data_IF_721121052565
#
_entry.id   IF_721121052565
#
_cell.length_a   1.000
_cell.length_b   1.000
_cell.length_c   1.000
_cell.angle_alpha   90.00
_cell.angle_beta   90.00
_cell.angle_gamma   90.00
#
_symmetry.space_group_name_H-M   'P 1'
#
loop_
_entity.id
_entity.type
_entity.pdbx_description
1 polymer ?
#
# COMPACT_ATOMS: atom_id res chain seq x y z
N UNK A 1 -3.43 5.19 34.66
CA UNK A 1 -3.02 3.83 35.14
C UNK A 1 -3.97 2.76 34.53
N UNK A 2 -2.92 1.83 33.95
CA UNK A 2 -3.48 1.09 33.35
C UNK A 2 -3.83 -0.46 33.53
N UNK A 3 -3.56 -0.23 35.15
CA UNK A 3 -3.78 -1.68 36.03
C UNK A 3 -5.45 -1.85 36.37
N UNK A 4 -5.94 -0.87 35.52
CA UNK A 4 -8.21 -0.99 35.45
C UNK A 4 -8.29 -2.17 34.01
N UNK A 5 -7.10 -3.11 33.48
CA UNK A 5 -8.04 -3.55 32.35
C UNK A 5 -7.74 -5.27 32.12
N UNK A 6 -7.19 -5.57 33.21
CA UNK A 6 -7.05 -6.90 33.18
C UNK A 6 -8.67 -7.63 34.06
N UNK A 7 -8.93 -8.22 33.31
CA UNK A 7 -10.22 -9.23 33.53
C UNK A 7 -11.24 -8.50 32.54
N UNK A 8 -11.24 -8.08 31.76
CA UNK A 8 -12.34 -7.41 31.10
C UNK A 8 -13.37 -8.44 29.75
N UNK A 9 -14.10 -9.04 29.87
CA UNK A 9 -14.75 -9.70 28.66
C UNK A 9 -14.92 -9.06 27.31
N UNK A 10 -14.73 -10.31 26.08
CA UNK A 10 -14.57 -9.49 24.51
C UNK A 10 -15.98 -8.76 24.30
N UNK A 11 -17.06 -8.50 24.79
CA UNK A 11 -17.93 -7.41 24.35
C UNK A 11 -18.70 -6.57 25.61
N UNK A 12 -17.91 -6.28 26.09
CA UNK A 12 -17.91 -4.98 27.69
C UNK A 12 -17.21 -3.92 26.53
N UNK A 13 -18.31 -2.78 26.49
CA UNK A 13 -17.78 -1.48 26.15
C UNK A 13 -17.56 -0.29 27.38
N UNK A 14 -16.13 -0.24 27.38
CA UNK A 14 -15.68 0.35 28.42
C UNK A 14 -15.52 2.08 28.07
N UNK A 15 -16.27 2.72 29.14
CA UNK A 15 -16.45 4.22 29.22
C UNK A 15 -14.50 4.52 29.72
N UNK A 16 -13.69 4.98 29.51
CA UNK A 16 -12.38 5.11 30.22
C UNK A 16 -12.49 7.21 29.90
N UNK A 17 -12.37 7.68 31.34
CA UNK A 17 -11.60 8.90 30.89
C UNK A 17 -10.36 9.43 30.78
N UNK A 18 -9.86 9.58 29.48
CA UNK A 18 -8.07 10.10 29.42
C UNK A 18 -8.19 11.36 29.69
N UNK A 19 -7.89 11.75 31.40
CA UNK A 19 -8.04 13.28 31.53
C UNK A 19 -6.34 13.86 30.71
N UNK A 20 -6.28 14.27 29.61
CA UNK A 20 -5.41 14.45 28.97
C UNK A 20 -6.02 16.13 28.39
N UNK A 21 -6.84 16.38 28.48
CA UNK A 21 -7.78 17.75 28.40
C UNK A 21 -9.20 17.51 28.71
N UNK A 22 -10.17 18.38 29.02
CA UNK A 22 -11.44 18.86 29.71
C UNK A 22 -12.69 17.68 28.61
N UNK A 23 -12.32 17.20 27.56
CA UNK A 23 -13.25 16.64 26.48
C UNK A 23 -13.77 15.36 26.98
N UNK A 24 -14.85 14.74 26.34
CA UNK A 24 -15.13 13.68 26.52
C UNK A 24 -15.25 12.61 25.33
N UNK A 25 -14.63 11.51 25.39
CA UNK A 25 -14.33 10.47 24.53
C UNK A 25 -14.57 8.97 24.65
N UNK A 26 -15.00 8.60 23.52
CA UNK A 26 -15.55 7.22 23.10
C UNK A 26 -14.30 6.62 22.54
N UNK A 27 -14.07 5.09 23.23
CA UNK A 27 -13.15 4.11 22.92
C UNK A 27 -13.78 3.01 22.15
N UNK A 28 -13.75 2.03 20.86
CA UNK A 28 -13.79 1.05 20.76
C UNK A 28 -12.63 0.59 20.20
N UNK A 29 -12.86 -0.55 20.76
CA UNK A 29 -11.64 -1.67 20.96
C UNK A 29 -12.20 -3.26 19.75
N UNK A 30 -11.00 -3.46 19.30
CA UNK A 30 -10.99 -4.52 18.31
C UNK A 30 -9.42 -5.40 18.71
N UNK A 31 -9.79 -6.67 19.02
CA UNK A 31 -8.99 -7.59 19.56
C UNK A 31 -8.65 -8.42 17.94
N UNK A 32 -7.51 -8.21 17.58
CA UNK A 32 -6.55 -9.63 16.70
C UNK A 32 -5.53 -9.72 17.30
N UNK A 33 -5.28 -9.80 18.53
CA UNK A 33 -4.64 -11.18 19.75
C UNK A 33 -2.47 -10.19 19.82
N UNK A 34 -2.77 -9.50 18.93
CA UNK A 34 -1.27 -8.61 19.15
C UNK A 34 -1.10 -7.34 18.98
N UNK A 35 -2.48 -6.34 18.52
CA UNK A 35 -1.95 -4.58 18.73
C UNK A 35 -3.51 -4.24 19.42
N UNK A 36 -3.84 -3.19 20.10
CA UNK A 36 -5.26 -2.61 20.44
C UNK A 36 -4.81 -0.94 19.52
N UNK A 37 -5.25 -1.31 18.22
CA UNK A 37 -5.69 0.12 17.79
C UNK A 37 -7.11 0.76 18.34
N UNK A 38 -7.01 1.74 18.89
CA UNK A 38 -8.15 2.30 19.95
C UNK A 38 -8.35 3.20 18.48
N UNK A 39 -9.64 3.73 18.19
CA UNK A 39 -10.40 4.42 17.60
C UNK A 39 -11.05 5.10 18.85
N UNK A 40 -10.41 6.61 18.80
CA UNK A 40 -11.18 7.95 20.11
C UNK A 40 -11.79 8.60 19.15
N UNK A 41 -12.95 8.93 19.04
CA UNK A 41 -13.88 9.86 18.80
C UNK A 41 -13.89 11.15 19.69
N UNK A 42 -13.82 12.28 19.77
CA UNK A 42 -14.18 13.74 20.21
C UNK A 42 -15.80 13.91 20.11
N UNK A 43 -16.57 13.81 20.92
CA UNK A 43 -18.42 13.78 20.86
C UNK A 43 -18.48 15.27 20.57
N UNK A 44 -17.74 16.59 20.83
CA UNK A 44 -18.21 17.68 20.75
C UNK A 44 -17.64 18.20 19.49
N UNK A 45 -16.38 17.52 18.97
CA UNK A 45 -15.60 18.51 17.91
C UNK A 45 -15.89 17.43 16.25
N UNK A 46 -16.06 16.13 16.50
CA UNK A 46 -16.03 15.65 15.11
C UNK A 46 -14.57 15.09 14.71
N UNK A 47 -13.54 15.44 16.12
CA UNK A 47 -12.49 15.04 15.97
C UNK A 47 -12.24 13.40 16.14
N UNK A 48 -10.92 12.54 15.13
CA UNK A 48 -10.66 10.92 15.50
C UNK A 48 -9.21 11.31 16.18
N UNK A 49 -8.95 9.85 16.51
CA UNK A 49 -7.78 10.30 16.59
C UNK A 49 -7.29 8.21 16.86
N UNK A 50 -6.68 8.14 16.55
CA UNK A 50 -6.10 6.77 16.34
C UNK A 50 -4.88 6.17 17.47
N UNK A 51 -4.91 5.84 18.56
CA UNK A 51 -3.81 5.61 19.44
C UNK A 51 -3.62 4.00 18.86
N UNK A 52 -1.93 3.71 18.69
CA UNK A 52 -1.71 2.34 18.68
C UNK A 52 -1.00 1.99 20.24
N UNK A 53 -1.85 0.62 20.72
CA UNK A 53 -0.82 0.34 21.91
C UNK A 53 -0.46 -1.06 21.86
N UNK A 54 0.98 -1.02 22.08
CA UNK A 54 1.99 -2.55 22.25
C UNK A 54 1.81 -2.79 23.63
N UNK A 55 1.28 -3.90 23.44
CA UNK A 55 1.05 -4.73 25.04
C UNK A 55 2.22 -5.51 25.22
N UNK A 56 3.21 -5.59 24.89
CA UNK A 56 4.64 -5.76 25.46
C UNK A 56 5.75 -5.12 26.24
N UNK A 57 5.77 -3.98 25.40
CA UNK A 57 6.04 -2.53 26.09
C UNK A 57 5.22 -1.39 27.10
N UNK A 58 3.96 -2.03 26.67
CA UNK A 58 3.14 -0.77 27.67
C UNK A 58 3.22 0.31 27.24
N UNK A 59 3.54 0.57 26.11
CA UNK A 59 3.94 2.24 25.63
C UNK A 59 2.75 2.45 25.07
N UNK A 60 2.78 4.03 25.50
CA UNK A 60 1.11 4.75 24.19
C UNK A 60 2.46 5.00 23.30
N UNK A 61 1.42 4.48 21.88
CA UNK A 61 2.26 5.17 20.91
C UNK A 61 0.74 6.24 20.46
N UNK A 62 1.59 7.62 20.37
CA UNK A 62 0.30 8.52 20.03
C UNK A 62 0.72 8.52 18.22
N UNK A 63 -0.49 7.88 17.56
CA UNK A 63 0.03 8.64 16.02
C UNK A 63 -0.73 10.27 16.11
N UNK A 64 -0.58 11.40 16.48
CA UNK A 64 -1.47 12.19 16.26
C UNK A 64 -1.69 12.33 14.87
N UNK A 65 -3.04 12.69 14.12
CA UNK A 65 -3.49 13.21 13.45
C UNK A 65 -4.78 13.86 13.50
N UNK A 66 -4.77 15.14 13.97
CA UNK A 66 -5.92 15.82 13.67
C UNK A 66 -6.35 16.19 12.68
N UNK A 67 -7.76 15.49 12.55
CA UNK A 67 -8.67 15.08 11.58
C UNK A 67 -9.60 16.74 11.70
N UNK A 68 -9.98 18.14 11.76
CA UNK A 68 -10.90 18.87 12.01
C UNK A 68 -11.84 18.57 10.48
N UNK A 69 -13.18 18.14 10.69
CA UNK A 69 -13.89 17.78 9.57
C UNK A 69 -14.76 18.93 9.98
N UNK A 70 -14.67 20.42 9.61
CA UNK A 70 -15.00 21.10 9.27
C UNK A 70 -16.99 20.84 8.13
N UNK A 71 -17.79 20.72 8.89
CA UNK A 71 -18.78 19.93 8.23
C UNK A 71 -19.10 19.72 6.69
N UNK A 72 -20.31 18.75 6.68
CA UNK A 72 -20.42 18.30 5.78
C UNK A 72 -20.19 18.95 3.95
N UNK A 73 -19.79 19.22 3.53
CA UNK A 73 -20.04 19.76 2.05
C UNK A 73 -21.45 19.20 2.03
N UNK A 74 -22.13 19.97 1.51
CA UNK A 74 -23.15 19.16 1.37
C UNK A 74 -23.58 18.66 -0.14
N UNK A 75 -24.08 17.16 -0.18
CA UNK A 75 -24.11 16.34 -0.82
C UNK A 75 -24.37 16.98 -1.90
N UNK A 76 -23.17 16.90 -3.10
CA UNK A 76 -23.31 17.07 -4.51
C UNK A 76 -24.36 15.71 -4.93
N UNK A 77 -25.73 16.39 -5.01
CA UNK A 77 -26.75 15.32 -5.59
C UNK A 77 -25.80 15.20 -7.00
N UNK A 78 -25.58 13.59 -7.18
CA UNK A 78 -25.01 12.83 -8.10
C UNK A 78 -26.31 13.35 -9.36
N UNK A 79 -26.13 13.72 -10.30
CA UNK A 79 -27.28 14.39 -11.15
C UNK A 79 -27.12 12.45 -11.88
N UNK A 80 -28.65 12.14 -11.64
CA UNK A 80 -28.48 10.90 -12.25
C UNK A 80 -28.24 10.18 -13.98
N UNK A 81 -27.36 9.44 -14.02
CA UNK A 81 -27.03 9.72 -15.87
C UNK A 81 -27.76 9.84 -16.14
N UNK A 82 -27.32 10.34 -17.83
CA UNK A 82 -28.53 10.49 -18.83
C UNK A 82 -29.10 9.18 -19.39
N UNK A 83 -30.68 9.47 -18.83
CA UNK A 83 -31.13 7.89 -18.94
C UNK A 83 -31.04 7.96 -21.04
N UNK A 84 -30.18 7.17 -21.75
CA UNK A 84 -30.38 6.58 -23.07
C UNK A 84 -31.50 5.25 -23.77
N UNK A 85 -32.94 5.60 -23.94
CA UNK A 85 -33.67 5.00 -24.51
C UNK A 85 -32.89 4.05 -25.45
N UNK A 86 -32.18 2.77 -25.72
CA UNK A 86 -32.07 2.36 -26.28
C UNK A 86 -30.68 1.38 -25.82
N UNK A 87 -30.79 0.24 -25.52
CA UNK A 87 -29.68 -1.06 -25.87
C UNK A 87 -29.30 -1.21 -24.16
N UNK A 88 -29.42 -1.93 -23.98
CA UNK A 88 -28.36 -3.16 -22.63
C UNK A 88 -27.05 -2.34 -22.80
N UNK A 89 -26.56 -1.71 -22.18
CA UNK A 89 -25.09 -1.91 -21.93
C UNK A 89 -24.57 -3.15 -20.79
N UNK A 90 -24.25 -3.72 -21.79
CA UNK A 90 -23.29 -5.08 -21.15
C UNK A 90 -22.13 -4.25 -19.93
N UNK A 91 -22.77 -4.45 -18.88
CA UNK A 91 -21.48 -4.10 -18.11
C UNK A 91 -21.13 -5.21 -17.96
N UNK A 92 -19.81 -5.59 -18.26
CA UNK A 92 -18.59 -6.48 -18.17
C UNK A 92 -18.73 -6.30 -16.61
N UNK A 93 -18.71 -7.77 -16.16
CA UNK A 93 -18.73 -7.63 -14.28
C UNK A 93 -17.40 -7.59 -14.00
N UNK A 94 -17.17 -6.29 -13.78
CA UNK A 94 -15.72 -5.77 -13.28
C UNK A 94 -15.11 -6.08 -11.75
N UNK A 95 -15.98 -7.09 -11.02
CA UNK A 95 -15.70 -7.45 -9.54
C UNK A 95 -14.22 -8.73 -10.11
N UNK A 96 -13.57 -8.64 -8.96
CA UNK A 96 -12.74 -9.89 -8.28
C UNK A 96 -13.59 -10.84 -7.84
N UNK A 97 -12.38 -11.70 -8.03
CA UNK A 97 -13.19 -13.28 -7.27
C UNK A 97 -12.74 -12.94 -5.79
N UNK A 98 -13.06 -14.09 -5.14
CA UNK A 98 -13.07 -14.19 -3.67
C UNK A 98 -11.19 -14.70 -3.26
N UNK A 99 -10.99 -15.16 -4.35
CA UNK A 99 -9.68 -16.10 -4.28
C UNK A 99 -8.65 -14.52 -4.57
N UNK A 100 -8.91 -13.85 -5.53
CA UNK A 100 -7.94 -12.35 -5.62
C UNK A 100 -8.25 -11.55 -4.37
N UNK A 101 -9.07 -11.40 -3.80
CA UNK A 101 -9.41 -10.85 -2.52
C UNK A 101 -8.21 -11.58 -1.69
N UNK A 102 -8.42 -12.94 -1.25
CA UNK A 102 -7.33 -13.70 -0.94
C UNK A 102 -5.89 -13.55 -0.88
N UNK A 103 -5.72 -13.60 -2.23
CA UNK A 103 -4.48 -13.19 -2.43
C UNK A 103 -3.50 -11.50 -1.92
N UNK A 104 -5.20 -11.02 -2.44
CA UNK A 104 -4.44 -9.23 -2.41
C UNK A 104 -4.54 -9.12 -0.87
N UNK A 105 -4.93 -9.55 -0.28
CA UNK A 105 -5.12 -9.46 1.55
C UNK A 105 -3.60 -9.94 2.02
N UNK A 106 -3.35 -11.34 1.11
CA UNK A 106 -1.95 -12.17 1.73
C UNK A 106 -0.92 -11.32 1.27
N UNK A 107 -0.80 -10.93 0.14
CA UNK A 107 0.56 -9.97 -0.03
C UNK A 107 0.79 -9.27 0.50
N UNK A 108 -0.79 -8.37 0.98
CA UNK A 108 -0.53 -6.46 1.81
C UNK A 108 -0.06 -7.21 3.23
N UNK A 109 -0.16 -7.91 3.77
CA UNK A 109 0.25 -8.61 5.13
C UNK A 109 1.85 -8.63 5.00
N UNK A 110 2.45 -9.06 4.08
CA UNK A 110 4.18 -8.89 3.79
C UNK A 110 4.06 -7.00 3.19
N UNK A 111 3.39 -6.44 2.48
CA UNK A 111 3.71 -5.41 2.93
C UNK A 111 3.45 -4.21 4.27
N UNK A 112 2.38 -4.72 4.55
CA UNK A 112 2.69 -4.14 6.43
C UNK A 112 3.40 -4.49 7.01
N UNK A 113 3.60 -5.87 6.84
CA UNK A 113 5.08 -6.17 7.59
C UNK A 113 6.59 -5.74 7.17
N UNK A 114 7.15 -5.33 5.86
CA UNK A 114 7.64 -4.31 6.30
C UNK A 114 7.74 -2.88 7.11
N UNK A 115 7.08 -2.54 7.33
CA UNK A 115 6.90 -1.77 8.74
C UNK A 115 7.82 -1.92 10.03
N UNK A 116 7.87 -3.54 10.40
CA UNK A 116 8.64 -3.19 11.09
C UNK A 116 10.37 -2.96 11.52
N UNK A 117 10.57 -2.66 12.57
CA UNK A 117 11.94 -2.52 12.16
C UNK A 117 13.16 -3.49 11.82
N UNK A 118 14.24 -3.05 11.47
CA UNK A 118 15.05 -4.09 10.47
C UNK A 118 15.32 -5.07 11.88
N UNK A 119 15.45 -6.84 10.96
CA UNK A 119 15.00 -7.98 11.57
C UNK A 119 14.38 -8.28 12.92
N UNK A 120 13.32 -7.56 12.82
CA UNK A 120 12.23 -7.48 13.74
C UNK A 120 10.72 -8.99 13.34
N UNK A 121 11.02 -8.68 12.17
CA UNK A 121 9.95 -9.37 11.55
C UNK A 121 10.64 -10.92 10.92
N UNK A 122 10.86 -12.17 12.22
CA UNK A 122 11.87 -13.07 12.03
C UNK A 122 10.75 -14.26 11.04
N UNK A 123 9.49 -13.96 10.80
CA UNK A 123 8.29 -15.23 10.43
C UNK A 123 7.37 -14.02 9.20
N UNK A 124 8.27 -13.62 8.42
CA UNK A 124 6.70 -12.38 7.47
C UNK A 124 5.46 -13.18 7.29
N UNK A 125 5.05 -13.71 7.18
CA UNK A 125 3.15 -14.65 7.21
C UNK A 125 3.68 -16.01 8.19
N UNK A 126 4.49 -16.12 8.63
CA UNK A 126 4.97 -17.42 9.21
C UNK A 126 5.50 -18.53 7.98
N UNK A 127 6.47 -17.18 7.26
CA UNK A 127 7.32 -18.27 5.98
C UNK A 127 8.77 -17.85 6.87
N UNK A 128 10.05 -18.32 5.85
CA UNK A 128 11.22 -17.69 6.33
C UNK A 128 11.75 -16.71 6.05
N UNK A 129 12.47 -15.83 6.43
CA UNK A 129 13.14 -14.75 6.02
C UNK A 129 13.79 -15.22 5.84
N UNK A 130 15.18 -14.60 4.69
CA UNK A 130 16.03 -14.85 4.49
C UNK A 130 17.01 -13.82 4.45
N UNK A 131 16.42 -12.44 4.35
CA UNK A 131 17.46 -11.40 5.04
C UNK A 131 16.57 -10.29 5.15
N UNK A 132 16.99 -8.97 5.72
CA UNK A 132 16.36 -7.72 5.92
C UNK A 132 17.38 -6.99 4.67
N UNK A 133 16.48 -6.06 4.22
CA UNK A 133 17.21 -5.17 3.43
C UNK A 133 17.20 -3.80 4.53
N UNK A 134 18.38 -3.05 4.53
CA UNK A 134 18.68 -1.75 4.72
C UNK A 134 19.37 -0.61 4.61
N UNK A 135 19.50 0.62 4.18
CA UNK A 135 20.29 1.48 3.58
C UNK A 135 19.64 2.48 4.24
N UNK A 136 21.03 2.93 4.84
CA UNK A 136 21.13 4.36 5.72
C UNK A 136 20.75 5.38 5.15
N UNK A 137 21.39 5.93 3.86
CA UNK A 137 21.58 6.58 3.48
C UNK A 137 20.20 7.50 2.18
N UNK A 138 19.36 6.59 1.97
CA UNK A 138 18.34 6.27 1.49
C UNK A 138 17.34 6.40 2.14
N UNK A 139 17.08 5.83 3.52
CA UNK A 139 16.18 5.47 4.34
C UNK A 139 15.69 3.80 3.81
N UNK A 140 16.20 3.44 2.84
CA UNK A 140 15.25 2.35 1.95
C UNK A 140 15.33 0.77 2.97
N UNK A 141 14.17 0.21 3.35
CA UNK A 141 14.02 -0.77 4.36
C UNK A 141 13.03 -1.96 3.64
N UNK A 142 13.05 -2.96 3.39
CA UNK A 142 12.53 -3.98 3.50
C UNK A 142 13.16 -5.29 3.65
N UNK A 143 12.71 -6.54 3.23
CA UNK A 143 13.29 -7.78 3.52
C UNK A 143 12.91 -8.90 2.17
N UNK A 144 13.61 -10.02 1.96
CA UNK A 144 13.43 -10.88 0.97
C UNK A 144 12.75 -12.42 2.16
N UNK A 145 11.44 -12.80 1.96
CA UNK A 145 11.58 -14.01 2.73
C UNK A 145 11.40 -14.80 1.44
N UNK A 146 10.89 -16.66 1.58
CA UNK A 146 10.29 -17.47 0.94
C UNK A 146 9.37 -18.08 1.38
N UNK A 147 8.47 -18.34 1.07
CA UNK A 147 7.32 -19.39 1.08
C UNK A 147 7.29 -20.43 0.11
N UNK A 148 7.68 -21.73 0.90
CA UNK A 148 7.80 -22.76 0.08
C UNK A 148 6.77 -23.75 0.07
N UNK A 149 5.65 -23.13 0.46
CA UNK A 149 3.71 -23.88 0.36
C UNK A 149 3.39 -22.91 -0.87
N UNK A 150 3.61 -21.81 -1.31
CA UNK A 150 3.49 -21.38 -2.55
C UNK A 150 4.34 -21.12 -3.76
N UNK A 151 5.58 -21.98 -3.21
CA UNK A 151 6.77 -21.75 -4.23
C UNK A 151 6.97 -20.14 -4.66
N UNK A 152 7.08 -19.47 -3.80
CA UNK A 152 7.28 -18.03 -4.13
C UNK A 152 8.63 -16.98 -3.47
N UNK A 153 9.58 -16.58 -3.94
CA UNK A 153 10.30 -15.63 -2.70
C UNK A 153 9.64 -14.20 -3.42
N UNK A 154 9.39 -13.45 -2.08
CA UNK A 154 8.85 -12.15 -1.69
C UNK A 154 10.25 -11.26 -1.33
N UNK A 155 9.98 -10.28 -2.56
CA UNK A 155 10.81 -9.19 -2.20
C UNK A 155 10.13 -7.68 -1.65
N UNK A 156 10.19 -7.63 -0.21
CA UNK A 156 8.44 -6.74 -0.04
C UNK A 156 9.98 -5.31 1.02
N UNK A 157 9.01 -3.74 -0.06
CA UNK A 157 9.35 -2.65 0.44
C UNK A 157 8.52 -1.72 1.60
N UNK A 158 9.79 -1.36 2.58
CA UNK A 158 8.86 -0.19 3.33
C UNK A 158 8.20 0.98 2.61
N UNK A 159 7.23 1.22 2.89
CA UNK A 159 6.92 2.65 2.77
C UNK A 159 7.40 4.29 3.69
N UNK A 160 7.30 5.31 3.78
CA UNK A 160 7.74 6.19 4.77
C UNK A 160 7.40 6.12 5.78
N UNK A 161 8.26 6.41 6.72
CA UNK A 161 7.84 6.48 8.11
C UNK A 161 6.92 7.91 7.99
N UNK A 162 6.68 9.08 7.59
CA UNK A 162 5.79 9.91 7.46
C UNK A 162 5.53 10.11 5.96
N UNK A 163 4.40 9.15 5.36
CA UNK A 163 3.20 9.53 4.00
C UNK A 163 3.16 11.41 3.96
N UNK A 164 2.83 11.92 4.84
CA UNK A 164 2.48 13.31 5.28
C UNK A 164 3.81 14.25 4.48
N UNK A 165 4.57 13.66 5.33
CA UNK A 165 6.13 14.85 4.65
C UNK A 165 6.45 14.11 3.25
N UNK A 166 6.40 13.00 2.99
CA UNK A 166 6.23 12.47 1.66
C UNK A 166 5.34 13.59 0.68
N UNK A 167 4.09 13.66 0.97
CA UNK A 167 3.36 14.18 -0.05
C UNK A 167 3.95 15.71 -0.15
N UNK A 168 4.03 16.23 1.15
CA UNK A 168 4.87 17.91 1.04
C UNK A 168 6.16 17.97 0.16
N UNK A 169 7.16 17.08 0.60
CA UNK A 169 8.74 17.72 0.37
C UNK A 169 8.82 16.67 -1.08
N UNK A 170 8.38 16.39 -1.69
CA UNK A 170 8.74 15.20 -2.62
C UNK A 170 8.99 16.41 -4.01
N UNK A 171 10.06 16.04 -4.43
CA UNK A 171 10.33 16.57 -6.03
C UNK A 171 10.37 15.71 -7.15
N UNK A 172 9.50 15.83 -7.34
CA UNK A 172 8.86 15.15 -8.58
C UNK A 172 9.73 14.97 -9.65
N UNK A 173 11.28 14.47 -9.45
CA UNK A 173 11.97 14.55 -10.78
C UNK A 173 12.14 13.61 -11.65
N UNK A 174 11.77 13.63 -12.75
CA UNK A 174 12.04 12.33 -13.38
C UNK A 174 13.41 12.34 -14.40
N UNK A 175 13.89 11.03 -14.06
CA UNK A 175 15.47 11.10 -14.36
C UNK A 175 15.15 9.49 -15.46
N UNK A 176 16.05 9.10 -16.17
CA UNK A 176 16.41 8.31 -16.95
C UNK A 176 16.32 6.74 -15.94
N UNK A 177 15.67 5.84 -16.44
CA UNK A 177 15.74 4.64 -15.70
C UNK A 177 16.99 3.82 -16.05
N UNK A 178 18.03 4.14 -15.35
CA UNK A 178 19.52 3.23 -15.15
C UNK A 178 19.40 2.47 -13.57
N UNK A 179 19.77 1.44 -13.98
CA UNK A 179 19.83 0.16 -12.69
C UNK A 179 20.49 -1.04 -13.07
N UNK A 180 21.32 -1.58 -12.25
CA UNK A 180 22.17 -2.68 -13.10
C UNK A 180 21.51 -4.06 -13.78
N UNK A 181 21.76 -4.48 -14.83
CA UNK A 181 21.83 -5.19 -15.87
C UNK A 181 20.15 -4.94 -16.27
N UNK A 182 19.70 -3.84 -16.12
CA UNK A 182 18.72 -3.54 -16.95
C UNK A 182 18.99 -2.23 -18.21
N UNK A 183 18.41 -2.71 -19.69
CA UNK A 183 18.43 -1.80 -20.79
C UNK A 183 17.02 -1.40 -20.68
N UNK A 184 16.64 -0.44 -20.51
CA UNK A 184 15.20 -0.18 -20.74
C UNK A 184 15.40 0.27 -22.32
N UNK A 185 13.65 0.56 -22.98
CA UNK A 185 13.62 0.97 -24.32
C UNK A 185 12.88 2.30 -23.94
N UNK A 186 13.82 2.71 -25.24
CA UNK A 186 13.44 4.48 -25.47
C UNK A 186 14.03 5.32 -23.94
N UNK A 187 13.07 6.28 -24.10
CA UNK A 187 12.98 7.38 -23.07
C UNK A 187 12.25 7.42 -22.06
N UNK A 188 12.66 5.60 -21.13
CA UNK A 188 11.75 5.36 -19.67
C UNK A 188 12.51 6.12 -18.94
N UNK A 189 11.11 7.28 -18.08
CA UNK A 189 12.07 7.59 -17.11
C UNK A 189 10.88 7.21 -15.65
N UNK A 190 11.68 7.56 -14.31
CA UNK A 190 11.60 7.23 -13.16
C UNK A 190 11.76 8.34 -11.91
N UNK A 191 10.78 8.75 -11.19
CA UNK A 191 11.28 9.51 -10.15
C UNK A 191 12.21 9.10 -9.78
N UNK A 192 13.44 10.15 -9.10
CA UNK A 192 14.85 9.94 -8.89
C UNK A 192 14.63 9.07 -7.93
N UNK A 193 13.80 9.47 -6.83
CA UNK A 193 13.88 9.46 -5.14
C UNK A 193 13.60 7.82 -5.03
N UNK A 194 12.37 7.60 -6.04
CA UNK A 194 12.55 5.59 -5.70
C UNK A 194 13.21 4.80 -6.45
N UNK A 195 14.15 5.33 -7.50
CA UNK A 195 14.89 4.98 -8.44
C UNK A 195 16.00 4.58 -7.19
N UNK A 196 16.60 5.75 -6.46
CA UNK A 196 17.44 5.89 -5.46
C UNK A 196 17.70 4.64 -4.32
N UNK A 197 16.41 4.60 -4.26
CA UNK A 197 15.86 3.71 -3.06
C UNK A 197 16.50 2.29 -3.62
N UNK A 198 15.53 1.99 -4.98
CA UNK A 198 16.09 0.71 -5.11
C UNK A 198 17.49 0.27 -5.44
N UNK A 199 18.45 1.52 -6.31
CA UNK A 199 19.25 0.86 -6.62
C UNK A 199 20.22 1.20 -5.29
N UNK A 200 20.16 1.44 -4.24
CA UNK A 200 20.64 1.20 -2.90
C UNK A 200 20.72 0.12 -2.48
N UNK A 201 19.71 -0.63 -2.55
CA UNK A 201 19.39 -2.33 -2.20
C UNK A 201 19.75 -3.23 -3.43
N UNK A 202 19.82 -2.63 -4.37
CA UNK A 202 19.46 -3.61 -6.02
C UNK A 202 20.36 -4.62 -5.82
N UNK A 203 21.96 -4.51 -5.49
CA UNK A 203 23.20 -5.67 -5.50
C UNK A 203 22.70 -6.92 -4.26
N UNK A 204 22.48 -6.40 -2.99
CA UNK A 204 21.96 -7.28 -2.23
C UNK A 204 20.85 -7.98 -2.42
N UNK A 205 19.95 -7.78 -3.13
CA UNK A 205 18.47 -8.20 -3.64
C UNK A 205 18.64 -9.03 -5.07
N UNK A 206 19.37 -8.22 -6.15
CA UNK A 206 19.78 -9.56 -7.44
C UNK A 206 20.88 -10.43 -7.07
N UNK A 207 21.66 -10.47 -6.02
CA UNK A 207 22.43 -11.68 -5.29
C UNK A 207 22.31 -12.56 -4.74
N UNK A 208 20.83 -12.13 -3.51
CA UNK A 208 20.51 -13.08 -2.52
C UNK A 208 19.31 -13.77 -3.93
N UNK A 209 18.79 -13.16 -4.52
CA UNK A 209 17.78 -13.81 -5.73
C UNK A 209 18.39 -15.09 -6.25
N UNK A 210 19.90 -14.40 -6.87
CA UNK A 210 20.61 -15.38 -7.62
C UNK A 210 20.87 -16.96 -6.68
N UNK A 211 21.37 -16.30 -5.52
CA UNK A 211 21.51 -18.08 -4.44
C UNK A 211 19.89 -18.77 -3.85
N UNK A 212 19.08 -17.65 -3.94
CA UNK A 212 17.57 -18.48 -4.03
C UNK A 212 16.83 -19.30 -4.97
N UNK A 213 17.24 -18.72 -6.11
CA UNK A 213 16.99 -19.63 -7.13
C UNK A 213 17.70 -20.83 -7.32
N UNK A 214 18.79 -20.93 -6.87
CA UNK A 214 19.78 -22.47 -7.31
C UNK A 214 18.62 -23.41 -6.80
N UNK A 215 18.51 -24.32 -8.12
CA UNK A 215 17.56 -25.38 -7.37
C UNK A 215 15.93 -25.30 -7.54
N UNK A 216 15.78 -23.77 -7.67
CA UNK A 216 14.48 -23.74 -7.12
C UNK A 216 13.80 -23.12 -8.67
N UNK A 217 13.88 -23.92 -10.14
CA UNK A 217 13.30 -23.71 -10.97
C UNK A 217 12.50 -23.55 -11.34
N UNK A 218 11.19 -23.72 -10.23
CA UNK A 218 9.49 -23.59 -10.52
C UNK A 218 9.19 -22.31 -9.37
N UNK A 219 10.29 -21.58 -9.06
CA UNK A 219 9.64 -20.62 -8.14
C UNK A 219 9.28 -19.52 -8.38
N UNK A 220 8.54 -18.40 -8.43
CA UNK A 220 7.94 -17.32 -8.43
C UNK A 220 8.61 -16.33 -7.37
N UNK A 221 8.93 -14.82 -8.31
CA UNK A 221 9.70 -14.06 -7.75
C UNK A 221 8.15 -13.19 -7.35
N UNK A 222 7.88 -12.20 -6.35
CA UNK A 222 6.67 -11.53 -5.82
C UNK A 222 7.40 -10.31 -5.36
N UNK A 223 7.45 -9.24 -6.48
CA UNK A 223 7.23 -7.81 -5.50
C UNK A 223 6.51 -7.74 -4.73
N UNK A 224 6.44 -6.53 -3.76
CA UNK A 224 5.25 -5.78 -2.79
C UNK A 224 5.64 -5.12 -2.35
N UNK A 225 5.29 -3.81 -1.72
CA UNK A 225 5.22 -2.77 -1.31
C UNK A 225 3.85 -2.09 -1.30
N UNK A 226 3.81 -0.99 -0.18
CA UNK A 226 3.04 -0.05 0.26
C UNK A 226 3.51 1.51 0.43
N UNK A 227 2.41 2.73 0.13
CA UNK A 227 3.12 3.70 -0.12
C UNK A 227 4.36 3.77 -1.44
N UNK A 228 5.01 4.61 -0.86
CA UNK A 228 6.64 4.43 -1.10
C UNK A 228 7.43 2.96 -1.56
N UNK A 229 7.47 2.19 -0.88
CA UNK A 229 7.13 1.14 -0.56
C UNK A 229 6.93 0.37 -2.22
N UNK A 230 5.62 0.64 -2.49
CA UNK A 230 4.94 0.01 -3.89
C UNK A 230 5.69 0.79 -5.05
N UNK A 231 5.83 1.69 -5.12
CA UNK A 231 7.22 2.15 -6.26
C UNK A 231 8.35 1.47 -6.15
N UNK A 232 8.91 1.72 -5.11
CA UNK A 232 10.26 0.78 -5.01
C UNK A 232 10.33 -0.76 -5.61
N UNK A 233 8.85 -1.06 -5.24
CA UNK A 233 8.64 -2.46 -5.43
C UNK A 233 8.40 -2.53 -7.22
N UNK A 234 7.93 -1.74 -7.60
CA UNK A 234 7.51 -1.72 -9.60
C UNK A 234 8.65 -1.76 -9.76
N UNK A 235 9.91 -0.45 -9.79
CA UNK A 235 10.87 -0.17 -9.97
C UNK A 235 11.74 -1.73 -9.98
N UNK A 236 11.85 -2.32 -8.57
CA UNK A 236 12.39 -3.88 -8.09
C UNK A 236 11.75 -4.81 -9.22
N UNK A 237 10.70 -4.93 -9.27
CA UNK A 237 10.21 -5.96 -10.67
C UNK A 237 10.17 -5.57 -11.74
N UNK A 238 10.73 -4.42 -12.58
CA UNK A 238 11.41 -4.07 -13.63
C UNK A 238 12.54 -4.84 -13.49
N UNK A 239 13.49 -4.26 -12.81
CA UNK A 239 14.67 -4.79 -12.53
C UNK A 239 15.15 -6.05 -12.19
N UNK A 240 14.60 -6.60 -11.54
CA UNK A 240 14.14 -8.31 -11.18
C UNK A 240 14.18 -8.98 -12.56
N UNK A 241 13.15 -8.52 -13.42
CA UNK A 241 12.85 -9.17 -14.89
C UNK A 241 13.59 -9.27 -15.64
N UNK A 242 14.50 -8.30 -16.01
CA UNK A 242 15.20 -7.96 -16.72
C UNK A 242 16.63 -8.87 -16.15
N UNK A 243 17.30 -8.84 -15.15
CA UNK A 243 18.37 -9.63 -14.89
C UNK A 243 17.64 -10.95 -14.88
N UNK A 244 16.40 -11.58 -14.42
CA UNK A 244 16.12 -12.82 -14.70
C UNK A 244 14.52 -13.19 -15.28
N UNK A 245 15.14 -13.45 -16.36
CA UNK A 245 14.69 -13.24 -17.96
C UNK A 245 13.61 -14.58 -17.76
N UNK A 246 13.66 -15.01 -17.45
CA UNK A 246 12.98 -16.73 -17.59
C UNK A 246 12.10 -17.52 -16.34
N UNK A 247 12.06 -16.37 -15.32
CA UNK A 247 11.88 -16.47 -13.72
C UNK A 247 10.26 -15.85 -14.38
N UNK A 248 9.42 -16.19 -13.45
CA UNK A 248 8.35 -15.88 -13.35
C UNK A 248 7.73 -14.43 -12.44
N UNK A 249 7.94 -13.51 -12.52
CA UNK A 249 7.65 -12.12 -11.56
C UNK A 249 6.22 -11.68 -11.64
N UNK A 250 5.86 -11.37 -9.81
CA UNK A 250 4.82 -10.73 -10.24
C UNK A 250 5.05 -9.33 -9.41
N UNK A 251 3.96 -8.45 -9.04
CA UNK A 251 3.76 -7.29 -8.76
C UNK A 251 2.87 -7.04 -7.60
N UNK A 252 2.66 -6.73 -6.60
CA UNK A 252 1.41 -6.07 -5.56
C UNK A 252 2.06 -4.95 -5.19
N UNK A 253 0.92 -3.63 -5.15
CA UNK A 253 1.53 -2.48 -4.67
C UNK A 253 -0.05 -1.92 -4.05
N UNK A 254 0.59 -1.53 -2.78
CA UNK A 254 -0.75 -1.27 -2.10
C UNK A 254 -0.55 0.53 -1.80
N UNK A 255 -1.52 1.40 -2.53
CA UNK A 255 -1.27 3.19 -2.50
C UNK A 255 -0.20 3.33 -3.14
N UNK A 256 0.44 3.21 -4.04
CA UNK A 256 1.44 3.49 -4.89
C UNK A 256 1.20 4.19 -5.63
N UNK A 257 2.34 5.50 -5.46
CA UNK A 257 2.46 6.94 -6.04
C UNK A 257 2.66 6.67 -7.79
N UNK A 258 2.10 6.97 -8.58
CA UNK A 258 2.77 7.42 -9.98
C UNK A 258 4.64 7.28 -10.01
N UNK A 259 4.88 6.25 -10.46
CA UNK A 259 6.56 5.80 -10.49
C UNK A 259 7.23 6.34 -11.55
N UNK A 260 6.54 6.70 -12.68
CA UNK A 260 7.07 7.40 -13.75
C UNK A 260 6.35 7.80 -15.07
N UNK A 261 7.43 8.21 -16.13
CA UNK A 261 6.52 8.21 -17.09
C UNK A 261 5.78 7.66 -18.10
N UNK A 262 4.76 8.09 -19.21
CA UNK A 262 4.28 7.05 -19.93
C UNK A 262 4.91 5.93 -20.85
N UNK A 263 6.15 6.07 -20.80
CA UNK A 263 6.87 5.00 -21.83
C UNK A 263 7.28 3.75 -20.49
N UNK A 264 7.63 4.44 -18.91
CA UNK A 264 7.54 3.56 -18.04
C UNK A 264 6.14 2.97 -17.90
N UNK A 265 5.21 3.30 -17.68
CA UNK A 265 4.15 2.57 -17.73
C UNK A 265 3.49 1.74 -18.57
N UNK A 266 4.03 1.94 -19.41
CA UNK A 266 3.51 1.11 -21.04
C UNK A 266 4.77 -0.06 -20.82
N UNK A 267 6.18 0.26 -20.67
CA UNK A 267 7.05 -0.68 -20.87
C UNK A 267 6.72 -1.62 -19.53
N UNK A 268 6.07 -1.28 -18.00
CA UNK A 268 5.51 -2.22 -17.31
C UNK A 268 4.78 -3.13 -17.55
N UNK A 269 3.81 -2.75 -18.49
CA UNK A 269 2.28 -3.07 -18.95
C UNK A 269 3.00 -4.48 -20.22
N UNK A 270 3.83 -4.18 -20.89
CA UNK A 270 4.39 -4.80 -21.94
C UNK A 270 4.77 -5.57 -21.35
N UNK A 271 5.43 -6.14 -20.12
CA UNK A 271 6.03 -7.34 -19.41
C UNK A 271 5.66 -8.01 -18.61
N UNK A 272 4.56 -6.77 -18.14
CA UNK A 272 3.60 -7.93 -16.91
C UNK A 272 1.91 -8.39 -17.66
N UNK A 273 1.44 -7.46 -18.59
CA UNK A 273 0.44 -7.64 -18.55
C UNK A 273 -0.95 -7.21 -17.80
N UNK A 274 -1.96 -7.79 -17.89
CA UNK A 274 -3.00 -7.51 -16.70
C UNK A 274 -3.40 -8.65 -15.52
N UNK A 275 -2.33 -9.73 -15.41
CA UNK A 275 -2.43 -10.81 -14.60
C UNK A 275 -1.08 -10.57 -13.69
N UNK A 276 -0.19 -10.13 -14.03
CA UNK A 276 1.35 -9.92 -12.99
C UNK A 276 1.13 -8.57 -12.14
N UNK A 277 0.72 -7.53 -12.79
CA UNK A 277 0.99 -6.24 -12.08
C UNK A 277 -0.24 -6.06 -11.17
N UNK A 278 -0.56 -6.02 -9.88
CA UNK A 278 -1.49 -5.22 -9.46
C UNK A 278 -1.63 -4.48 -8.21
N UNK A 279 -2.08 -3.01 -8.93
CA UNK A 279 -2.32 -1.88 -8.11
C UNK A 279 -3.55 -1.84 -7.24
N UNK A 280 -3.90 -1.93 -6.43
CA UNK A 280 -4.32 -1.67 -5.47
C UNK A 280 -4.18 -0.32 -4.73
N UNK A 281 -5.69 0.13 -5.05
CA UNK A 281 -6.28 1.66 -4.00
C UNK A 281 -7.26 1.85 -3.29
N UNK A 282 -7.25 2.78 -2.68
CA UNK A 282 -8.23 2.40 -1.83
C UNK A 282 -9.01 3.53 -1.13
N UNK A 283 -10.38 3.65 -1.57
CA UNK A 283 -11.58 4.87 -1.31
C UNK A 283 -10.70 6.06 -2.15
N UNK A 284 -10.68 7.48 -1.05
CA UNK A 284 -9.54 8.17 -1.55
C UNK A 284 -8.28 8.66 -1.32
N UNK A 285 -7.79 7.27 -0.95
CA UNK A 285 -6.50 7.78 -0.97
C UNK A 285 -5.63 8.33 -1.22
N UNK A 286 -5.15 9.53 -1.22
CA UNK A 286 -4.52 10.55 -2.12
C UNK A 286 -2.75 9.85 -2.89
N UNK A 287 -2.45 9.07 -2.23
CA UNK A 287 -0.76 9.19 -2.73
C UNK A 287 -0.95 8.34 -4.01
N UNK A 288 -1.56 7.58 -4.56
CA UNK A 288 -2.22 7.05 -6.44
C UNK A 288 -2.29 8.09 -7.21
N UNK A 289 -2.85 9.54 -6.41
CA UNK A 289 -3.38 10.54 -7.73
C UNK A 289 -1.63 11.48 -7.49
N UNK A 290 -0.59 10.96 -7.00
CA UNK A 290 0.96 11.98 -6.88
C UNK A 290 1.70 11.00 -7.83
N UNK A 291 2.70 11.65 -8.31
CA UNK A 291 2.58 13.07 -8.68
C UNK A 291 1.52 12.92 -9.72
N UNK A 292 1.58 13.99 -10.07
CA UNK A 292 0.09 14.47 -10.74
C UNK A 292 0.27 14.09 -12.47
N UNK A 293 -0.34 13.94 -13.56
CA UNK A 293 0.11 13.71 -14.91
C UNK A 293 0.48 14.62 -15.65
N UNK A 294 0.02 16.08 -15.32
CA UNK A 294 0.82 17.29 -15.89
C UNK A 294 2.49 17.59 -15.43
N UNK A 295 2.52 16.52 -14.48
CA UNK A 295 4.30 16.48 -14.43
C UNK A 295 4.84 15.25 -14.87
N UNK A 296 4.16 14.77 -16.19
CA UNK A 296 4.98 13.89 -17.17
C UNK A 296 4.63 12.67 -16.26
N UNK A 297 3.62 11.95 -15.46
CA UNK A 297 3.88 10.98 -14.75
C UNK A 297 2.62 10.16 -15.21
N UNK A 298 2.53 8.63 -15.43
CA UNK A 298 1.78 7.64 -15.76
C UNK A 298 1.75 6.64 -14.68
N UNK A 299 0.40 5.89 -14.52
CA UNK A 299 0.40 4.89 -13.75
C UNK A 299 0.38 3.82 -14.93
N UNK A 300 1.05 2.83 -14.74
CA UNK A 300 0.76 1.51 -15.40
C UNK A 300 -0.47 0.18 -14.54
N UNK A 301 -0.97 -0.74 -15.47
CA UNK A 301 -1.62 -1.69 -15.09
C UNK A 301 -2.96 -1.34 -14.34
N UNK A 302 -3.56 -2.75 -14.50
CA UNK A 302 -4.80 -2.88 -14.01
C UNK A 302 -4.84 -2.36 -12.02
N UNK A 303 -5.83 -1.61 -12.29
CA UNK A 303 -6.01 -0.89 -11.11
C UNK A 303 -7.21 -1.80 -10.36
N UNK A 304 -7.11 -1.98 -9.12
CA UNK A 304 -8.05 -2.92 -8.16
C UNK A 304 -8.30 -1.97 -6.97
N UNK A 305 -9.71 -1.33 -7.29
CA UNK A 305 -10.18 -0.35 -6.62
C UNK A 305 -10.80 -0.31 -5.76
N UNK A 306 -10.52 -0.53 -4.29
CA UNK A 306 -11.68 -0.84 -3.37
C UNK A 306 -12.36 0.10 -3.14
N UNK A 307 -13.57 0.56 -3.47
CA UNK A 307 -14.18 1.68 -3.91
C UNK A 307 -15.25 1.99 -2.57
N UNK A 308 -15.27 1.14 -1.46
CA UNK A 308 -15.89 1.48 -0.65
C UNK A 308 -15.75 0.12 0.57
N UNK A 309 -15.64 0.54 1.34
CA UNK A 309 -14.98 -0.78 2.63
C UNK A 309 -16.54 -1.21 2.63
N UNK A 310 -16.72 -2.80 3.84
CA UNK A 310 -15.23 -3.68 3.49
C UNK A 310 -14.52 -4.21 2.75
N UNK A 311 -13.09 -4.53 2.28
CA UNK A 311 -12.78 -4.76 1.30
C UNK A 311 -12.87 -6.28 0.97
N UNK A 312 -14.16 -6.34 -0.39
CA UNK A 312 -14.22 -7.61 -0.45
C UNK A 312 -14.73 -8.04 -2.21
N UNK A 313 -15.21 -8.85 -2.83
CA UNK A 313 -14.96 -9.17 -3.73
C UNK A 313 -16.16 -8.14 -4.41
N UNK A 314 -17.11 -7.52 -4.26
CA UNK A 314 -18.34 -6.69 -4.26
C UNK A 314 -17.90 -5.28 -4.66
N UNK A 315 -16.92 -4.93 -3.24
CA UNK A 315 -16.25 -3.63 -3.14
C UNK A 315 -14.98 -3.45 -4.22
N UNK A 316 -14.21 -4.59 -4.38
CA UNK A 316 -13.26 -3.88 -5.18
C UNK A 316 -13.38 -4.55 -6.55
N UNK A 317 -13.46 -3.43 -7.36
CA UNK A 317 -13.56 -2.71 -9.18
C UNK A 317 -11.58 -2.73 -9.73
N UNK A 318 -12.01 -4.29 -10.26
CA UNK A 318 -11.15 -4.31 -11.52
C UNK A 318 -10.87 -3.16 -12.70
N UNK A 319 -10.17 -2.46 -12.53
CA UNK A 319 -10.50 -0.91 -13.75
C UNK A 319 -9.91 -1.28 -14.62
N UNK A 320 -10.09 -0.45 -15.75
CA UNK A 320 -9.67 -0.76 -17.18
C UNK A 320 -8.01 -0.45 -17.12
N UNK A 321 -7.15 -1.33 -18.20
CA UNK A 321 -5.58 -1.49 -18.23
C UNK A 321 -5.19 -0.38 -18.37
N UNK A 322 -5.76 0.43 -18.83
CA UNK A 322 -4.46 1.59 -19.28
C UNK A 322 -3.64 2.49 -18.11
N UNK A 323 -4.26 2.08 -16.75
CA UNK A 323 -3.62 2.46 -15.84
C UNK A 323 -4.43 3.85 -15.41
N UNK A 324 -5.41 4.50 -15.80
CA UNK A 324 -5.88 5.63 -15.52
C UNK A 324 -7.20 6.45 -15.76
N UNK A 325 -8.06 4.79 -15.38
CA UNK A 325 -9.69 4.61 -15.60
C UNK A 325 -10.14 5.85 -14.64
N UNK A 326 -10.50 7.37 -15.50
CA UNK A 326 -11.84 8.07 -14.96
C UNK A 326 -12.70 7.68 -14.03
N UNK A 327 -13.43 6.27 -14.12
CA UNK A 327 -14.62 5.67 -13.59
C UNK A 327 -14.28 5.14 -12.56
N UNK A 328 -12.91 5.22 -12.00
CA UNK A 328 -12.16 4.35 -10.98
C UNK A 328 -11.67 5.39 -9.84
N UNK A 329 -10.52 4.93 -8.92
CA UNK A 329 -10.16 6.06 -8.24
C UNK A 329 -9.98 7.37 -8.15
N UNK A 330 -9.40 7.98 -9.74
CA UNK A 330 -9.45 8.79 -10.39
C UNK A 330 -10.68 9.41 -11.11
N UNK A 331 -11.66 9.19 -10.47
CA UNK A 331 -13.13 9.76 -10.54
C UNK A 331 -13.17 10.64 -8.95
N UNK A 332 -12.22 10.28 -8.15
CA UNK A 332 -12.06 10.88 -7.08
C UNK A 332 -11.61 12.58 -7.36
N UNK A 333 -11.98 13.51 -7.52
CA UNK A 333 -11.16 14.74 -7.02
C UNK A 333 -9.95 15.00 -6.08
N UNK A 334 -8.53 15.03 -6.26
CA UNK A 334 -8.00 14.92 -5.04
C UNK A 334 -7.30 16.29 -5.33
N UNK A 335 -7.71 17.43 -4.31
CA UNK A 335 -7.06 18.23 -4.69
C UNK A 335 -5.80 18.58 -3.53
N UNK A 336 -4.64 18.94 -3.70
CA UNK A 336 -3.60 18.57 -2.92
C UNK A 336 -4.11 19.46 -1.32
N UNK A 337 -4.85 20.48 -0.83
CA UNK A 337 -5.18 20.87 -0.09
C UNK A 337 -6.14 19.61 0.63
N UNK A 338 -6.85 19.24 0.24
CA UNK A 338 -7.79 17.75 0.54
C UNK A 338 -6.86 16.76 1.20
N UNK A 339 -5.70 16.31 -0.04
CA UNK A 339 -5.27 15.64 0.29
C UNK A 339 -4.98 14.36 2.13
N UNK A 340 -4.12 15.82 2.76
CA UNK A 340 -4.20 15.35 4.18
C UNK A 340 -5.49 15.45 5.01
N UNK A 341 -6.73 15.76 4.39
CA UNK A 341 -7.79 15.17 4.74
C UNK A 341 -8.01 13.72 4.82
N UNK A 342 -7.73 13.32 3.13
CA UNK A 342 -8.20 11.92 3.17
C UNK A 342 -7.32 10.90 3.38
N UNK A 343 -6.15 11.41 3.60
CA UNK A 343 -4.74 10.47 4.25
C UNK A 343 -5.08 9.05 5.19
N UNK A 344 -6.39 9.21 5.98
CA UNK A 344 -6.51 8.01 6.89
C UNK A 344 -6.52 6.80 5.70
N UNK A 345 -7.33 7.29 4.69
CA UNK A 345 -7.24 6.02 3.30
C UNK A 345 -6.32 5.54 2.99
N UNK A 346 -5.32 6.01 3.30
CA UNK A 346 -3.53 5.93 2.81
C UNK A 346 -3.18 4.54 3.51
N UNK A 347 -3.58 4.92 5.20
CA UNK A 347 -3.09 3.52 5.89
C UNK A 347 -3.81 2.41 6.25
N UNK A 348 -5.24 2.06 5.48
CA UNK A 348 -5.92 0.98 5.50
C UNK A 348 -5.93 0.35 4.04
N UNK A 349 -5.84 -0.65 4.01
CA UNK A 349 -6.01 -1.67 3.12
C UNK A 349 -6.27 -2.91 3.00
N UNK A 350 -7.34 -4.07 2.60
CA UNK A 350 -7.69 -5.13 2.69
C UNK A 350 -8.06 -5.01 4.32
N UNK A 351 -8.76 -4.03 4.87
CA UNK A 351 -9.52 -4.47 6.18
C UNK A 351 -8.27 -4.02 7.44
N UNK A 352 -6.91 -4.16 6.78
CA UNK A 352 -5.78 -4.20 7.45
C UNK A 352 -5.04 -2.60 7.39
N UNK A 353 -4.57 -2.72 8.62
CA UNK A 353 -3.84 -0.80 9.13
C UNK A 353 -2.33 -1.59 8.29
N UNK A 354 -1.49 -0.70 7.63
CA UNK A 354 -0.65 -0.51 7.01
C UNK A 354 0.60 -0.83 7.65
N UNK A 355 0.49 -0.47 9.07
CA UNK A 355 1.86 -1.01 9.70
C UNK A 355 1.38 -2.22 10.74
N UNK A 356 0.93 -2.81 10.83
CA UNK A 356 0.41 -4.17 11.11
C UNK A 356 1.46 -5.24 11.04
N UNK A 357 2.17 -6.10 12.00
CA UNK A 357 2.87 -6.95 11.43
C UNK A 357 2.16 -8.07 11.43
N UNK A 358 2.49 -8.93 11.03
CA UNK A 358 2.54 -10.70 10.43
C UNK A 358 3.90 -10.91 10.61
N UNK A 359 4.14 -11.54 12.00
CA UNK A 359 5.46 -11.92 11.72
C UNK A 359 5.56 -13.27 12.49
N UNK A 360 5.22 -14.30 12.39
CA UNK A 360 4.63 -15.54 13.00
C UNK A 360 5.61 -15.45 14.16
#
# INVERSE_FOLDING_TARGET
>A
RLDRFRGVKPTQRIKVLLKVTDLKWRIDLAEDGRTHVIRTENIEDNAYWYVGIDTHTNTLCLISVPVIMRRPVPRAVALPPPVDTTGAVQRNDTRITPEQVTDLTWYFKYASSAYTPFNACANPNGQTRITGLYDIFTDTQGYIARDDSRKEIIVAFRGSTSPIDFINDVNFILTPFTSSGVSAPGDVRVHSGFLNSWNSVAPTVLDTLKQQLVGQNDYTIVTVGHSLGGAVASIAAMAIKANFANVNVRMYTYGQPRTGNPAYANWVNSLFGTGRAYRVTHTTDPVPHLPFPIMGYAHHGTEYWISTDPANSVNIVSCDPSGEDNTCSNSNTILLPVALIVLPAHFFYMDIFALTPYCG
#
